data_IF_001343951745
#
_entry.id   IF_001343951745
#
_cell.length_a   1.000
_cell.length_b   1.000
_cell.length_c   1.000
_cell.angle_alpha   90.00
_cell.angle_beta   90.00
_cell.angle_gamma   90.00
#
_symmetry.space_group_name_H-M   'P 1'
#
loop_
_entity.id
_entity.type
_entity.pdbx_description
1 polymer ?
#
# COMPACT_ATOMS: atom_id res chain seq x y z
N UNK A 1 36.15 -29.37 -52.88
CA UNK A 1 36.42 -30.06 -53.92
C UNK A 1 37.23 -31.11 -53.04
N UNK A 2 37.03 -32.56 -52.73
CA UNK A 2 38.11 -33.42 -52.88
C UNK A 2 39.14 -33.39 -51.86
N UNK A 3 39.11 -34.33 -50.60
CA UNK A 3 39.70 -35.60 -50.54
C UNK A 3 39.76 -36.71 -49.59
N UNK A 4 40.01 -37.76 -49.57
CA UNK A 4 39.06 -38.74 -48.65
C UNK A 4 40.60 -39.66 -48.65
N UNK A 5 40.30 -40.32 -47.39
CA UNK A 5 41.00 -41.98 -46.82
C UNK A 5 42.70 -41.82 -45.68
N UNK A 6 42.84 -42.02 -45.17
CA UNK A 6 42.24 -43.39 -44.59
C UNK A 6 43.58 -44.02 -43.41
N UNK A 7 43.26 -44.38 -42.27
CA UNK A 7 44.06 -45.36 -41.82
C UNK A 7 44.62 -44.72 -40.47
N UNK A 8 44.48 -46.29 -39.62
CA UNK A 8 45.29 -46.52 -38.22
C UNK A 8 44.43 -46.78 -37.19
N UNK A 9 44.68 -48.37 -36.69
CA UNK A 9 44.11 -48.92 -35.49
C UNK A 9 45.11 -48.83 -34.45
N UNK A 10 45.17 -48.35 -33.51
CA UNK A 10 45.06 -48.98 -31.89
C UNK A 10 46.69 -49.56 -31.61
N UNK A 11 47.68 -49.18 -30.36
CA UNK A 11 46.77 -50.13 -29.26
C UNK A 11 46.52 -49.23 -27.92
N UNK A 12 45.46 -49.51 -27.34
CA UNK A 12 45.48 -49.68 -25.52
C UNK A 12 46.12 -49.24 -25.00
N UNK A 13 45.86 -48.04 -23.81
CA UNK A 13 46.49 -47.82 -22.09
C UNK A 13 44.77 -47.81 -21.32
N UNK A 14 44.72 -49.01 -20.51
CA UNK A 14 43.29 -49.21 -20.28
C UNK A 14 43.37 -47.45 -18.98
N UNK A 15 42.31 -47.62 -18.09
CA UNK A 15 42.41 -46.02 -17.05
C UNK A 15 42.11 -46.33 -15.65
N UNK A 16 43.36 -45.61 -15.40
CA UNK A 16 43.72 -46.09 -13.61
C UNK A 16 42.84 -44.73 -12.71
N UNK A 17 42.07 -44.25 -13.17
CA UNK A 17 40.80 -43.07 -12.74
C UNK A 17 40.00 -43.35 -12.34
N UNK A 18 38.99 -44.87 -12.61
CA UNK A 18 37.80 -44.66 -12.33
C UNK A 18 37.53 -45.98 -10.84
N UNK A 19 38.66 -46.26 -10.57
CA UNK A 19 38.39 -47.13 -9.24
C UNK A 19 38.52 -46.38 -7.62
N UNK A 20 39.00 -45.08 -7.83
CA UNK A 20 38.77 -44.29 -6.64
C UNK A 20 37.85 -43.96 -6.09
N UNK A 21 36.61 -43.99 -7.12
CA UNK A 21 34.95 -43.09 -6.89
C UNK A 21 34.24 -44.48 -6.49
N UNK A 22 34.58 -45.02 -6.79
CA UNK A 22 33.05 -46.19 -6.52
C UNK A 22 33.76 -47.09 -5.08
N UNK A 23 34.80 -46.53 -4.70
CA UNK A 23 35.20 -46.85 -3.16
C UNK A 23 35.02 -46.12 -1.47
N UNK A 24 34.39 -44.80 -2.09
CA UNK A 24 33.97 -43.52 -1.35
C UNK A 24 32.29 -44.08 -1.40
N UNK A 25 31.88 -43.92 -2.84
CA UNK A 25 30.11 -44.28 -2.21
C UNK A 25 29.77 -45.57 -1.89
N UNK A 26 30.64 -46.75 -1.56
CA UNK A 26 30.10 -47.80 -0.60
C UNK A 26 30.03 -47.64 0.66
N UNK A 27 31.12 -46.71 1.48
CA UNK A 27 31.09 -46.00 2.60
C UNK A 27 30.26 -45.43 3.31
N UNK A 28 29.38 -44.69 2.27
CA UNK A 28 28.12 -43.83 2.91
C UNK A 28 27.10 -44.04 2.95
N UNK A 29 26.96 -44.94 2.31
CA UNK A 29 25.62 -45.86 1.98
C UNK A 29 25.37 -46.97 3.21
N UNK A 30 26.60 -47.99 3.80
CA UNK A 30 26.25 -48.75 5.25
C UNK A 30 26.15 -47.48 6.48
N UNK A 31 26.49 -46.51 6.88
CA UNK A 31 26.12 -45.84 7.87
C UNK A 31 24.36 -45.11 8.33
N UNK A 32 23.77 -45.12 7.69
CA UNK A 32 22.14 -44.62 7.31
C UNK A 32 21.22 -46.10 7.43
N UNK A 33 21.70 -47.41 7.41
CA UNK A 33 21.08 -47.97 6.99
C UNK A 33 20.41 -48.97 8.67
N UNK A 34 21.25 -48.76 10.10
CA UNK A 34 21.36 -49.28 11.34
C UNK A 34 20.49 -48.44 12.31
N UNK A 35 19.71 -47.26 12.23
CA UNK A 35 18.59 -46.42 12.55
C UNK A 35 17.46 -46.59 12.20
N UNK A 36 17.04 -47.96 11.57
CA UNK A 36 15.10 -47.76 11.41
C UNK A 36 14.88 -49.37 11.69
N UNK A 37 14.62 -49.64 12.85
CA UNK A 37 14.14 -50.79 13.75
C UNK A 37 13.51 -50.11 15.34
N UNK A 38 13.37 -49.18 14.91
CA UNK A 38 12.23 -48.91 16.32
C UNK A 38 10.56 -47.81 15.82
N UNK A 39 9.72 -49.21 16.31
CA UNK A 39 8.18 -48.73 15.79
C UNK A 39 8.16 -47.32 16.46
N UNK A 40 8.15 -46.01 14.95
CA UNK A 40 7.75 -44.81 15.44
C UNK A 40 6.41 -44.60 15.92
N UNK A 41 5.70 -44.54 16.88
CA UNK A 41 4.30 -44.40 16.91
C UNK A 41 4.13 -43.12 15.97
N UNK A 42 2.57 -43.04 15.37
CA UNK A 42 2.33 -42.01 14.25
C UNK A 42 2.11 -40.71 14.81
N UNK A 43 2.54 -39.98 14.11
CA UNK A 43 2.68 -38.38 14.60
C UNK A 43 1.39 -37.93 15.12
N UNK A 44 1.73 -37.26 16.22
CA UNK A 44 0.14 -36.82 16.67
C UNK A 44 -0.61 -35.76 15.95
N UNK A 45 -1.84 -35.95 15.14
CA UNK A 45 -2.30 -34.58 14.58
C UNK A 45 -2.22 -33.47 14.91
N UNK A 46 -2.39 -32.25 13.41
CA UNK A 46 -1.67 -31.12 13.89
C UNK A 46 -2.68 -30.31 15.23
N UNK A 47 -2.19 -29.96 15.79
CA UNK A 47 -3.25 -29.16 16.88
C UNK A 47 -3.59 -28.35 16.35
N UNK A 48 -5.05 -27.89 16.93
CA UNK A 48 -5.49 -26.66 16.17
C UNK A 48 -4.44 -25.35 16.20
N UNK A 49 -4.07 -25.12 15.36
CA UNK A 49 -3.41 -23.48 15.07
C UNK A 49 -4.31 -22.99 16.46
N UNK A 50 -3.23 -22.47 17.50
CA UNK A 50 -3.56 -21.63 18.35
C UNK A 50 -4.04 -19.93 17.71
N UNK A 51 -5.64 -20.07 18.37
CA UNK A 51 -6.34 -18.84 18.22
C UNK A 51 -5.54 -17.53 18.10
N UNK A 52 -4.54 -17.07 17.22
CA UNK A 52 -3.73 -15.71 17.69
C UNK A 52 -4.36 -14.83 17.89
N UNK A 53 -3.95 -14.67 19.35
CA UNK A 53 -4.25 -13.44 20.57
C UNK A 53 -3.72 -12.39 19.24
N UNK A 54 -4.97 -10.87 19.59
CA UNK A 54 -4.57 -9.80 18.67
C UNK A 54 -3.46 -9.34 19.36
N UNK A 55 -2.20 -8.98 18.76
CA UNK A 55 -1.18 -8.53 20.06
C UNK A 55 -1.36 -7.75 20.98
N UNK A 56 -1.21 -7.81 22.09
CA UNK A 56 -0.71 -6.62 23.16
C UNK A 56 -0.57 -5.43 22.01
N UNK A 57 -0.85 -3.91 22.34
CA UNK A 57 -0.23 -2.87 22.19
C UNK A 57 1.14 -3.19 22.04
N UNK A 58 2.03 -3.05 21.08
CA UNK A 58 3.48 -3.07 20.66
C UNK A 58 4.14 -2.66 21.51
N UNK A 59 4.99 -3.64 22.51
CA UNK A 59 5.81 -2.90 23.33
C UNK A 59 7.19 -3.03 22.83
N UNK A 60 7.68 -1.64 22.66
CA UNK A 60 8.62 -1.56 21.59
C UNK A 60 10.05 -1.12 22.50
N UNK A 61 10.74 -2.57 23.01
CA UNK A 61 12.33 -2.49 23.65
C UNK A 61 13.03 -3.49 23.31
N UNK A 62 14.43 -3.19 22.56
CA UNK A 62 15.66 -4.18 22.91
C UNK A 62 16.61 -2.41 22.80
N UNK A 63 16.27 -1.81 21.61
CA UNK A 63 17.14 -0.84 21.62
C UNK A 63 16.64 0.96 22.17
N UNK A 64 17.29 1.70 23.33
CA UNK A 64 16.74 2.77 23.68
C UNK A 64 16.37 3.95 22.69
N UNK A 65 14.50 3.72 22.70
CA UNK A 65 14.07 4.98 22.04
C UNK A 65 14.30 6.76 22.64
N UNK A 66 14.48 7.11 21.48
CA UNK A 66 14.45 8.86 22.32
C UNK A 66 12.77 9.06 22.91
N UNK A 67 13.51 9.78 24.10
CA UNK A 67 12.02 9.65 25.10
C UNK A 67 11.56 11.00 24.29
N UNK A 68 12.56 12.14 24.25
CA UNK A 68 12.18 13.46 23.65
C UNK A 68 12.64 14.16 22.34
N UNK A 69 12.42 15.19 21.62
CA UNK A 69 12.72 15.23 20.68
C UNK A 69 14.23 16.20 20.60
N UNK A 70 14.49 16.58 21.66
CA UNK A 70 16.17 17.00 21.40
C UNK A 70 17.35 16.02 21.48
N UNK A 71 16.36 15.08 21.56
CA UNK A 71 17.88 13.94 21.64
C UNK A 71 18.21 12.85 20.02
N UNK A 72 17.13 13.69 19.20
CA UNK A 72 17.40 13.22 18.06
C UNK A 72 18.04 13.71 16.94
N UNK A 73 19.15 13.16 16.72
CA UNK A 73 20.22 14.13 15.61
C UNK A 73 19.40 14.54 14.50
N UNK A 74 19.74 15.97 13.97
CA UNK A 74 19.32 16.29 12.66
C UNK A 74 19.70 15.51 11.90
N UNK A 75 19.19 14.76 10.81
CA UNK A 75 20.02 14.40 9.22
C UNK A 75 19.19 15.05 8.60
N UNK A 76 20.22 15.22 7.28
CA UNK A 76 19.60 15.63 5.69
C UNK A 76 19.62 14.48 5.23
N UNK A 77 18.34 14.45 4.26
CA UNK A 77 18.44 13.15 3.43
C UNK A 77 17.43 14.05 1.94
N UNK A 78 17.26 12.85 0.72
CA UNK A 78 16.65 13.62 -0.51
C UNK A 78 15.35 13.15 -0.07
N UNK A 79 14.48 13.99 -0.68
CA UNK A 79 12.53 13.77 -0.05
C UNK A 79 12.03 14.04 -1.38
N UNK A 80 11.33 12.96 -2.25
CA UNK A 80 10.78 13.08 -3.50
C UNK A 80 9.56 14.14 -3.27
N UNK A 81 8.86 13.94 -2.41
CA UNK A 81 7.41 14.32 -1.80
C UNK A 81 6.97 14.08 -0.55
N UNK A 82 5.84 14.61 -0.16
CA UNK A 82 5.04 14.21 1.75
C UNK A 82 3.40 14.03 1.30
N UNK A 83 3.32 13.07 1.67
CA UNK A 83 1.75 13.46 1.35
C UNK A 83 0.92 13.45 3.14
N UNK A 84 0.27 14.27 4.13
CA UNK A 84 0.10 14.42 4.93
C UNK A 84 -0.83 13.44 5.40
N UNK A 85 -1.57 12.79 4.41
CA UNK A 85 -2.71 11.52 4.90
C UNK A 85 -2.58 10.65 4.06
N UNK A 86 -2.04 9.46 3.86
CA UNK A 86 -2.65 8.31 3.84
C UNK A 86 -3.31 7.24 4.72
N UNK A 87 -5.06 6.73 3.88
CA UNK A 87 -5.12 5.84 4.70
C UNK A 87 -4.86 4.35 4.14
N UNK A 88 -4.23 4.35 2.72
CA UNK A 88 -3.78 3.12 2.20
C UNK A 88 -2.04 2.96 2.38
N UNK A 89 -1.28 3.27 3.55
CA UNK A 89 0.01 2.90 3.48
C UNK A 89 0.67 2.45 4.81
N UNK A 90 -0.37 1.34 5.66
CA UNK A 90 -0.09 0.60 6.65
C UNK A 90 -1.88 1.08 7.55
N UNK A 91 -1.67 1.15 9.05
CA UNK A 91 -2.60 0.89 9.40
C UNK A 91 -2.62 2.17 9.79
N UNK A 92 -4.60 3.08 10.40
CA UNK A 92 -4.07 4.67 10.66
C UNK A 92 -3.87 4.85 9.32
N UNK A 93 -4.42 6.62 9.72
CA UNK A 93 -4.09 7.54 8.81
C UNK A 93 -2.44 7.91 9.24
N UNK A 94 -1.91 7.47 7.76
CA UNK A 94 -0.40 7.76 7.83
C UNK A 94 -0.01 9.32 6.89
N UNK A 95 0.80 9.77 7.72
CA UNK A 95 1.84 10.89 7.27
C UNK A 95 3.22 10.12 6.64
N UNK A 96 3.22 10.25 5.10
CA UNK A 96 4.11 9.79 3.94
C UNK A 96 5.11 10.65 3.88
N UNK A 97 6.52 10.14 3.47
CA UNK A 97 7.57 10.53 3.11
C UNK A 97 7.72 9.75 2.38
N UNK A 98 7.57 10.49 1.22
CA UNK A 98 8.32 9.56 0.00
C UNK A 98 10.11 10.27 -0.57
N UNK A 99 10.79 9.28 -0.27
CA UNK A 99 12.57 9.78 -0.36
C UNK A 99 12.66 9.43 -1.81
N UNK A 100 13.62 9.98 -1.92
CA UNK A 100 14.32 10.09 -3.45
C UNK A 100 15.56 9.00 -3.24
N UNK A 101 15.72 8.28 -4.59
CA UNK A 101 16.82 6.84 -5.02
C UNK A 101 15.72 5.70 -4.32
N UNK A 102 16.28 4.86 -5.56
CA UNK A 102 15.76 3.28 -5.78
C UNK A 102 16.51 2.95 -6.47
N UNK A 103 17.09 1.10 -5.97
CA UNK A 103 18.25 0.32 -6.89
C UNK A 103 17.38 -0.47 -7.41
N UNK A 104 16.36 -0.57 -7.61
CA UNK A 104 15.21 -1.37 -8.49
C UNK A 104 15.02 -0.49 -9.85
N UNK A 105 14.59 -1.14 -10.77
CA UNK A 105 13.76 -0.62 -11.76
C UNK A 105 12.43 -1.76 -12.00
N UNK A 106 11.86 -1.94 -11.23
CA UNK A 106 10.51 -2.10 -11.44
C UNK A 106 9.95 -2.40 -12.46
N UNK A 107 9.37 -3.51 -13.38
CA UNK A 107 8.63 -2.67 -14.50
C UNK A 107 7.13 -2.06 -14.69
N UNK A 108 6.62 -2.63 -13.13
CA UNK A 108 5.61 -1.81 -13.19
C UNK A 108 5.49 -0.35 -11.95
N UNK A 109 6.99 -0.11 -12.20
CA UNK A 109 6.91 1.11 -10.83
C UNK A 109 6.04 2.00 -11.08
N UNK A 110 5.51 2.80 -10.53
CA UNK A 110 4.63 4.18 -10.46
C UNK A 110 5.68 5.56 -10.19
N UNK A 111 6.66 5.39 -9.46
CA UNK A 111 7.31 6.61 -9.44
C UNK A 111 8.81 6.62 -10.09
N UNK A 112 8.93 5.93 -11.35
CA UNK A 112 10.31 6.24 -12.10
C UNK A 112 11.65 7.36 -11.83
N UNK A 113 10.39 8.71 -11.30
CA UNK A 113 10.72 10.14 -11.14
C UNK A 113 11.91 9.83 -9.30
N UNK A 114 11.24 8.63 -8.67
CA UNK A 114 11.86 8.66 -7.73
C UNK A 114 13.73 7.99 -7.86
N UNK A 115 14.17 7.16 -8.75
CA UNK A 115 14.76 6.48 -8.81
C UNK A 115 16.19 7.68 -8.68
N UNK A 116 16.54 8.27 -9.26
CA UNK A 116 17.52 8.91 -9.23
C UNK A 116 18.16 9.60 -7.81
N UNK A 117 18.68 9.26 -6.69
CA UNK A 117 19.00 10.22 -5.79
C UNK A 117 18.86 10.94 -5.30
N UNK A 118 20.03 11.89 -6.16
CA UNK A 118 20.11 13.52 -6.49
C UNK A 118 19.48 14.64 -7.23
N UNK A 119 17.90 13.86 -7.04
CA UNK A 119 16.38 14.85 -7.47
C UNK A 119 15.99 15.02 -6.78
N UNK A 120 16.02 14.37 -5.41
CA UNK A 120 14.81 15.03 -4.27
C UNK A 120 15.35 16.24 -3.66
N UNK A 121 14.70 16.73 -2.93
CA UNK A 121 14.42 17.62 -2.36
C UNK A 121 15.63 17.60 -0.89
N UNK A 122 16.45 18.97 -0.56
CA UNK A 122 17.15 18.18 0.60
C UNK A 122 16.45 18.84 1.92
N UNK A 123 16.01 17.95 2.96
CA UNK A 123 15.21 18.19 3.83
C UNK A 123 15.82 17.68 5.26
N UNK A 124 15.78 18.61 6.14
CA UNK A 124 16.22 18.02 7.48
C UNK A 124 15.09 17.20 8.34
N UNK A 125 15.43 15.98 9.05
CA UNK A 125 14.45 15.19 9.77
C UNK A 125 13.77 16.34 10.41
N UNK A 126 14.55 16.94 11.03
CA UNK A 126 13.79 18.30 11.84
C UNK A 126 12.85 18.92 11.53
N UNK A 127 12.93 19.31 10.33
CA UNK A 127 11.90 19.97 9.15
C UNK A 127 10.60 19.36 9.20
N UNK A 128 11.22 17.79 8.78
CA UNK A 128 10.00 16.58 8.44
C UNK A 128 9.28 16.55 10.13
N UNK A 129 9.84 16.79 11.05
CA UNK A 129 9.39 16.95 12.30
C UNK A 129 8.31 17.88 12.99
N UNK A 130 8.64 19.11 12.42
CA UNK A 130 7.76 20.19 11.97
C UNK A 130 7.00 19.78 11.84
N UNK A 131 6.30 19.71 10.62
CA UNK A 131 5.53 19.29 9.60
C UNK A 131 4.30 17.84 10.38
N UNK A 132 5.18 16.90 10.64
CA UNK A 132 4.83 15.99 11.70
C UNK A 132 3.85 16.69 12.76
N UNK A 133 4.46 17.24 13.83
CA UNK A 133 3.86 17.70 15.00
C UNK A 133 2.46 18.75 14.48
N UNK A 134 2.31 19.67 13.28
CA UNK A 134 0.97 20.15 12.94
C UNK A 134 0.22 19.24 12.54
N UNK A 135 0.83 17.77 12.25
CA UNK A 135 -0.09 17.06 11.57
C UNK A 135 -1.05 15.88 12.71
N UNK A 136 0.15 16.03 13.57
CA UNK A 136 0.07 14.65 14.87
C UNK A 136 -1.86 14.82 15.28
N UNK A 137 -2.70 15.72 15.46
CA UNK A 137 -3.86 15.17 16.15
C UNK A 137 -4.54 15.07 14.92
N UNK A 138 -4.56 14.80 14.12
CA UNK A 138 -5.17 14.28 12.51
C UNK A 138 -4.84 12.71 13.10
N UNK A 139 -3.62 12.38 12.76
CA UNK A 139 -2.82 11.11 12.77
C UNK A 139 -3.38 10.46 14.38
N UNK A 140 -3.67 11.06 15.23
CA UNK A 140 -3.95 10.07 16.73
C UNK A 140 -5.28 10.58 17.08
N UNK A 141 -6.22 11.74 16.32
CA UNK A 141 -7.27 11.81 16.87
C UNK A 141 -8.60 10.88 16.50
N UNK A 142 -9.33 10.50 17.24
CA UNK A 142 -10.77 9.67 17.49
C UNK A 142 -10.05 8.62 17.71
N UNK A 143 -9.50 8.38 18.06
CA UNK A 143 -9.08 6.99 18.70
C UNK A 143 -8.11 6.10 17.99
N UNK A 144 -7.59 6.84 17.09
CA UNK A 144 -6.68 6.38 15.86
C UNK A 144 -5.15 5.92 16.52
N UNK A 145 -4.92 4.88 15.51
CA UNK A 145 -3.16 4.83 16.02
C UNK A 145 -2.31 4.72 14.53
N UNK A 146 -2.34 6.39 14.37
CA UNK A 146 -1.49 6.69 13.02
C UNK A 146 -0.55 7.50 13.28
N UNK A 147 0.45 7.18 13.00
CA UNK A 147 1.84 7.70 12.39
C UNK A 147 2.74 8.02 10.84
N UNK A 148 3.57 7.73 10.63
CA UNK A 148 4.46 8.12 9.84
C UNK A 148 4.78 6.79 8.79
N UNK A 149 4.86 6.43 7.61
CA UNK A 149 5.31 6.02 6.35
C UNK A 149 6.02 6.49 5.94
N UNK A 150 7.49 6.24 5.66
CA UNK A 150 8.51 6.24 4.52
C UNK A 150 8.41 5.12 3.87
N UNK A 151 8.37 5.62 2.43
CA UNK A 151 8.21 5.03 1.39
C UNK A 151 8.61 5.96 -0.39
N UNK A 152 8.16 6.15 -1.24
CA UNK A 152 8.82 6.41 -2.73
C UNK A 152 10.22 5.39 -3.43
N UNK A 153 11.22 5.93 -3.17
CA UNK A 153 12.05 4.86 -3.96
C UNK A 153 12.60 4.23 -3.04
N UNK A 154 13.71 3.86 -2.00
CA UNK A 154 13.99 2.65 -1.17
C UNK A 154 14.49 3.47 0.14
N UNK A 155 13.52 3.14 1.56
CA UNK A 155 14.19 4.39 2.69
C UNK A 155 15.37 3.85 2.97
N UNK A 156 15.84 2.41 2.82
CA UNK A 156 17.04 1.84 3.57
C UNK A 156 18.09 2.13 2.46
N UNK A 157 17.74 3.27 1.17
CA UNK A 157 19.29 3.84 0.77
C UNK A 157 19.66 4.95 1.58
N UNK A 158 18.78 5.31 2.70
CA UNK A 158 19.02 6.52 2.92
C UNK A 158 19.41 6.58 4.79
N UNK A 159 20.13 5.39 5.23
CA UNK A 159 19.52 4.42 6.19
C UNK A 159 19.51 5.99 7.75
N UNK A 160 20.67 6.93 7.77
CA UNK A 160 20.98 7.69 8.90
C UNK A 160 19.63 8.34 8.78
N UNK A 161 18.92 9.23 7.71
CA UNK A 161 18.05 10.03 7.75
C UNK A 161 16.57 9.24 8.12
N UNK A 162 16.02 8.47 7.35
CA UNK A 162 15.29 7.16 7.44
C UNK A 162 15.13 6.90 9.26
N UNK A 163 16.26 6.48 10.11
CA UNK A 163 16.41 5.98 11.55
C UNK A 163 16.23 7.26 11.89
N UNK A 164 16.78 8.64 11.43
CA UNK A 164 16.42 10.01 12.52
C UNK A 164 14.86 10.28 12.24
N UNK A 165 14.43 10.00 11.06
CA UNK A 165 12.73 10.77 10.46
C UNK A 165 12.00 9.80 12.08
N UNK A 166 11.92 8.60 12.02
CA UNK A 166 11.26 7.18 12.20
C UNK A 166 11.43 7.78 14.21
N UNK A 167 12.92 8.16 14.50
CA UNK A 167 12.64 8.80 15.99
C UNK A 167 12.26 10.02 16.11
N UNK A 168 12.28 10.47 15.17
CA UNK A 168 11.89 11.98 15.36
C UNK A 168 9.96 11.67 15.99
N UNK A 169 9.11 10.91 14.51
CA UNK A 169 8.08 9.89 15.24
C UNK A 169 7.75 9.62 16.31
N UNK A 170 8.61 8.54 17.22
CA UNK A 170 8.68 8.05 18.18
C UNK A 170 8.62 9.22 19.04
N UNK A 171 9.56 9.97 19.16
CA UNK A 171 9.27 10.97 20.38
C UNK A 171 8.12 12.06 20.74
N UNK A 172 7.23 11.66 19.46
CA UNK A 172 6.05 12.34 19.46
C UNK A 172 4.86 11.28 20.11
N UNK A 173 5.05 9.79 20.11
CA UNK A 173 4.58 9.00 20.68
C UNK A 173 3.84 8.67 19.00
N UNK A 174 4.16 8.68 17.48
CA UNK A 174 3.75 8.62 16.62
C UNK A 174 4.33 6.79 16.24
N UNK A 175 3.22 6.11 15.57
CA UNK A 175 4.00 5.02 15.12
C UNK A 175 4.75 4.64 13.83
N UNK A 176 5.72 4.54 13.78
CA UNK A 176 6.51 4.39 12.72
C UNK A 176 6.26 3.14 11.42
N UNK A 177 6.37 3.28 10.40
CA UNK A 177 7.15 1.68 9.08
C UNK A 177 7.33 2.47 8.43
N UNK A 178 7.90 1.86 7.75
CA UNK A 178 9.03 1.67 6.23
C UNK A 178 8.25 0.93 5.70
N UNK A 179 7.79 1.42 4.15
CA UNK A 179 7.42 0.35 2.86
C UNK A 179 8.47 0.01 2.17
N UNK A 180 8.84 -0.80 2.04
CA UNK A 180 10.36 -1.22 1.58
C UNK A 180 10.22 -2.43 0.38
N UNK A 181 11.29 -2.84 -0.44
CA UNK A 181 11.65 -3.45 -1.27
C UNK A 181 12.74 -4.06 -0.54
N UNK A 182 13.50 -4.14 0.32
CA UNK A 182 13.89 -4.78 1.40
C UNK A 182 15.58 -4.37 1.11
N UNK A 183 15.44 -3.52 0.07
CA UNK A 183 17.19 -3.28 -0.42
C UNK A 183 17.57 -3.00 0.62
N UNK A 184 19.48 -2.82 0.84
CA UNK A 184 20.48 -1.99 1.20
C UNK A 184 21.61 -2.63 0.95
N UNK A 185 22.27 -1.19 0.73
CA UNK A 185 23.85 -1.21 0.35
C UNK A 185 24.70 -2.55 0.94
N UNK A 186 24.24 -2.29 2.46
CA UNK A 186 25.09 -2.59 3.50
C UNK A 186 24.25 -3.39 4.78
N UNK A 187 24.63 -4.58 4.86
CA UNK A 187 23.40 -5.30 6.10
C UNK A 187 23.59 -4.11 7.48
N UNK A 188 24.84 -3.37 7.57
CA UNK A 188 24.37 -1.95 8.50
C UNK A 188 23.64 -1.14 8.27
N UNK A 189 23.31 -1.36 7.39
CA UNK A 189 21.80 -0.06 7.07
C UNK A 189 20.71 -0.60 7.83
N UNK A 190 20.45 -2.02 7.86
CA UNK A 190 19.36 -2.69 8.71
C UNK A 190 19.38 -2.52 10.38
N UNK A 191 20.57 -2.54 10.60
CA UNK A 191 21.02 -2.12 12.07
C UNK A 191 20.45 -0.52 12.48
N UNK A 192 20.41 -0.02 11.86
CA UNK A 192 20.34 1.49 11.69
C UNK A 192 19.04 1.62 11.85
N UNK A 193 18.66 0.97 10.43
CA UNK A 193 16.76 1.60 10.41
C UNK A 193 15.84 0.72 11.46
N UNK A 194 15.96 -0.46 11.78
CA UNK A 194 14.91 -2.04 12.31
C UNK A 194 14.63 -1.92 13.21
N UNK A 195 15.75 -1.04 14.20
CA UNK A 195 15.50 -0.78 15.45
C UNK A 195 14.18 0.28 15.76
N UNK A 196 14.31 1.15 14.87
CA UNK A 196 12.93 2.03 15.16
C UNK A 196 11.95 1.76 14.50
N UNK A 197 11.70 0.89 14.18
CA UNK A 197 10.44 0.49 13.49
C UNK A 197 9.68 0.13 14.53
N UNK A 198 8.23 -0.04 14.19
CA UNK A 198 6.86 -0.45 14.44
C UNK A 198 6.50 -1.94 13.89
N UNK A 199 6.47 -1.47 12.68
CA UNK A 199 6.44 -2.68 11.52
C UNK A 199 6.62 -1.74 10.37
N UNK A 200 6.91 -3.02 9.40
CA UNK A 200 7.27 -2.63 7.92
C UNK A 200 6.27 -3.08 7.00
N UNK A 201 5.84 -2.61 5.78
CA UNK A 201 5.29 -3.17 4.36
C UNK A 201 6.36 -3.83 3.50
N UNK A 202 6.68 -4.80 3.55
CA UNK A 202 7.81 -5.43 2.51
C UNK A 202 6.67 -6.46 1.28
N UNK A 203 7.49 -5.44 0.27
CA UNK A 203 7.08 -5.96 -1.17
C UNK A 203 7.76 -6.95 -1.89
N UNK A 204 7.41 -8.39 -1.62
CA UNK A 204 8.78 -9.47 -2.38
C UNK A 204 8.74 -9.16 -3.78
N UNK A 205 7.55 -8.59 -4.34
CA UNK A 205 7.23 -8.57 -6.34
C UNK A 205 6.92 -10.24 -6.57
N UNK A 206 8.30 -10.96 -6.48
CA UNK A 206 7.55 -12.45 -6.74
C UNK A 206 8.69 -13.08 -5.66
N UNK A 207 8.48 -14.11 -4.95
CA UNK A 207 9.16 -15.31 -4.32
C UNK A 207 9.58 -16.01 -5.79
N UNK A 208 9.63 -15.92 -6.94
CA UNK A 208 10.22 -16.99 -7.59
C UNK A 208 11.76 -15.78 -8.54
N UNK A 209 12.90 -16.63 -8.03
CA UNK A 209 13.74 -16.13 -8.55
C UNK A 209 13.53 -15.17 -9.71
N UNK A 210 13.49 -15.66 -11.09
CA UNK A 210 13.54 -15.35 -12.50
C UNK A 210 12.34 -14.73 -12.10
N UNK A 211 11.31 -14.62 -11.80
CA UNK A 211 10.22 -13.43 -12.02
C UNK A 211 10.68 -12.33 -11.42
N UNK A 212 11.18 -12.75 -10.24
CA UNK A 212 11.81 -11.57 -9.45
C UNK A 212 12.95 -10.27 -10.22
N UNK A 213 13.99 -11.02 -10.66
CA UNK A 213 14.66 -10.63 -11.63
C UNK A 213 14.31 -9.99 -13.00
N UNK A 214 13.17 -10.60 -13.72
CA UNK A 214 12.57 -9.95 -14.46
C UNK A 214 11.85 -9.00 -13.99
N UNK A 215 10.99 -8.77 -13.01
CA UNK A 215 10.50 -7.34 -12.80
C UNK A 215 11.08 -6.59 -12.08
N UNK A 216 12.72 -6.60 -11.25
CA UNK A 216 12.83 -6.09 -10.55
C UNK A 216 14.48 -5.73 -11.25
N UNK A 217 14.91 -6.14 -12.42
CA UNK A 217 15.83 -6.48 -12.67
C UNK A 217 17.27 -6.76 -11.97
N UNK A 218 17.47 -7.10 -10.44
CA UNK A 218 17.71 -7.57 -9.20
C UNK A 218 17.83 -8.58 -9.11
N UNK A 219 18.67 -9.61 -8.41
CA UNK A 219 18.62 -10.99 -7.83
C UNK A 219 17.80 -11.10 -6.52
N UNK A 220 17.09 -11.57 -5.88
CA UNK A 220 16.47 -11.94 -5.14
C UNK A 220 16.92 -12.08 -3.54
N UNK A 221 18.00 -12.26 -3.23
CA UNK A 221 18.73 -12.73 -2.11
C UNK A 221 18.89 -11.55 -1.34
N UNK A 222 19.24 -9.84 -1.33
CA UNK A 222 18.90 -8.99 -0.53
C UNK A 222 17.88 -8.75 0.07
N UNK A 223 16.86 -9.23 -0.42
CA UNK A 223 15.39 -9.07 -0.40
C UNK A 223 14.89 -9.84 0.58
N UNK A 224 15.35 -11.25 0.52
CA UNK A 224 15.50 -13.03 1.36
C UNK A 224 16.07 -12.50 2.57
N UNK A 225 17.10 -11.94 2.54
CA UNK A 225 18.14 -11.33 3.59
C UNK A 225 17.35 -10.30 4.96
N UNK A 226 16.32 -9.33 4.14
CA UNK A 226 16.01 -8.44 5.31
C UNK A 226 15.00 -9.11 5.39
N UNK A 227 14.06 -10.65 5.00
CA UNK A 227 13.40 -10.88 5.64
C UNK A 227 13.54 -11.45 6.53
N UNK A 228 14.51 -12.26 6.53
CA UNK A 228 15.39 -12.94 7.50
C UNK A 228 15.60 -11.83 8.98
N UNK A 229 16.17 -11.21 8.36
CA UNK A 229 16.33 -9.74 9.52
C UNK A 229 15.22 -9.45 10.43
N UNK A 230 14.02 -9.18 9.81
CA UNK A 230 12.34 -9.17 10.16
C UNK A 230 11.96 -10.07 11.28
N UNK A 231 12.18 -11.18 10.48
CA UNK A 231 11.69 -12.50 11.27
C UNK A 231 12.84 -12.73 12.34
N UNK A 232 14.07 -12.81 12.57
CA UNK A 232 15.09 -12.62 13.47
C UNK A 232 14.77 -11.68 14.25
N UNK A 233 14.88 -10.56 14.57
CA UNK A 233 14.09 -9.50 15.57
C UNK A 233 12.97 -9.57 15.71
N UNK A 234 11.95 -10.22 15.39
CA UNK A 234 10.32 -10.35 15.56
C UNK A 234 9.94 -8.86 15.14
N UNK A 235 10.23 -8.27 13.88
CA UNK A 235 9.68 -7.11 13.82
C UNK A 235 8.65 -7.69 12.70
N UNK A 236 6.98 -7.05 13.58
CA UNK A 236 5.79 -7.50 12.31
C UNK A 236 5.86 -6.92 11.22
N UNK A 237 5.43 -7.50 10.23
CA UNK A 237 5.08 -6.87 8.62
C UNK A 237 4.44 -7.48 8.03
N UNK A 238 3.84 -6.37 6.96
CA UNK A 238 2.89 -7.36 6.10
C UNK A 238 3.47 -7.35 4.51
N UNK A 239 2.97 -8.24 4.27
CA UNK A 239 4.16 -8.91 2.90
C UNK A 239 2.65 -8.26 1.28
N UNK A 240 3.29 -7.50 0.98
CA UNK A 240 3.15 -6.61 -0.55
C UNK A 240 2.97 -7.70 -1.65
N UNK A 241 2.17 -8.06 -1.72
CA UNK A 241 2.28 -8.89 -3.24
C UNK A 241 1.69 -8.08 -4.87
N UNK A 242 2.05 -7.77 -5.54
CA UNK A 242 1.59 -7.14 -6.83
C UNK A 242 1.40 -8.36 -7.58
N UNK A 243 0.03 -8.89 -7.88
CA UNK A 243 -0.59 -8.95 -8.83
C UNK A 243 -0.93 -8.72 -10.09
N UNK A 244 -0.45 -9.39 -11.40
CA UNK A 244 -0.08 -9.15 -12.43
C UNK A 244 -0.55 -10.04 -13.35
N UNK A 245 -1.85 -9.82 -13.77
CA UNK A 245 -2.56 -10.78 -15.02
C UNK A 245 -1.42 -11.47 -15.71
N UNK A 246 -1.72 -12.86 -15.86
CA UNK A 246 -0.76 -13.83 -16.84
C UNK A 246 0.22 -13.59 -16.92
N UNK A 247 1.29 -13.44 -15.13
CA UNK A 247 2.18 -12.68 -14.62
C UNK A 247 2.69 -13.28 -13.60
N UNK A 248 1.96 -13.23 -12.43
CA UNK A 248 2.27 -13.05 -11.08
C UNK A 248 1.11 -13.72 -10.83
N UNK A 249 -0.13 -14.21 -11.09
CA UNK A 249 -1.19 -14.70 -10.92
C UNK A 249 -1.42 -16.12 -11.33
N UNK A 250 -0.50 -17.39 -11.18
CA UNK A 250 -0.45 -18.52 -12.17
C UNK A 250 -0.73 -19.28 -10.71
N UNK A 251 -0.57 -20.77 -10.50
CA UNK A 251 -0.78 -21.78 -9.85
C UNK A 251 0.87 -21.97 -8.99
N UNK A 252 1.99 -21.46 -10.25
CA UNK A 252 3.24 -21.60 -9.61
C UNK A 252 3.27 -20.24 -8.84
N UNK A 253 2.88 -19.47 -9.01
CA UNK A 253 3.16 -18.34 -8.32
C UNK A 253 2.34 -18.29 -6.44
N UNK A 254 1.06 -19.12 -6.88
CA UNK A 254 0.39 -18.92 -5.45
C UNK A 254 1.18 -19.88 -4.33
N UNK A 255 1.38 -21.59 -5.71
CA UNK A 255 2.19 -22.18 -4.61
C UNK A 255 3.55 -21.39 -3.93
N UNK A 256 4.57 -20.92 -4.98
CA UNK A 256 5.83 -20.60 -4.43
C UNK A 256 5.46 -19.11 -3.04
N UNK A 257 4.48 -18.23 -3.38
CA UNK A 257 3.99 -17.36 -2.22
C UNK A 257 3.46 -17.92 -0.65
N UNK A 258 2.72 -19.50 -1.50
CA UNK A 258 2.54 -20.10 0.19
C UNK A 258 3.81 -20.76 1.12
N UNK A 259 4.77 -21.53 0.25
CA UNK A 259 5.59 -21.92 0.52
C UNK A 259 6.74 -20.59 1.37
N UNK A 260 6.93 -19.77 0.87
CA UNK A 260 7.54 -18.57 1.11
C UNK A 260 6.72 -17.92 2.86
N UNK A 261 5.38 -18.38 2.62
CA UNK A 261 4.59 -17.93 4.04
C UNK A 261 5.03 -19.01 5.36
N UNK A 262 4.93 -20.01 4.84
CA UNK A 262 4.40 -21.08 5.67
C UNK A 262 5.38 -21.03 7.10
N UNK A 263 6.38 -20.51 7.13
CA UNK A 263 7.44 -20.62 8.42
C UNK A 263 7.67 -19.04 8.54
N UNK A 264 6.73 -17.92 8.46
CA UNK A 264 7.07 -16.99 8.79
C UNK A 264 6.25 -16.48 9.67
N UNK A 265 6.97 -16.34 11.17
CA UNK A 265 6.58 -15.75 12.17
C UNK A 265 5.54 -14.58 12.80
N UNK A 266 7.10 -13.59 11.90
CA UNK A 266 6.37 -11.95 12.36
C UNK A 266 5.65 -11.38 11.33
N UNK A 267 5.30 -12.32 10.44
CA UNK A 267 4.23 -12.09 9.32
C UNK A 267 2.79 -11.84 9.39
N UNK A 268 2.38 -10.84 9.52
CA UNK A 268 1.03 -10.41 9.90
C UNK A 268 -0.15 -10.70 9.18
N UNK A 269 -0.01 -10.61 7.94
CA UNK A 269 -0.92 -10.24 6.63
C UNK A 269 -0.15 -10.39 5.20
N UNK A 270 -0.60 -10.61 4.29
CA UNK A 270 -0.42 -10.19 2.83
C UNK A 270 -1.36 -9.90 2.58
N UNK A 271 -0.98 -8.50 1.91
CA UNK A 271 -1.16 -7.23 0.84
C UNK A 271 -1.32 -7.77 -0.76
N UNK A 272 -2.68 -8.34 -1.39
CA UNK A 272 -2.38 -8.21 -2.66
C UNK A 272 -2.55 -7.10 -3.25
N UNK A 273 -2.03 -6.17 -4.45
CA UNK A 273 -2.02 -5.32 -5.10
C UNK A 273 -2.17 -5.78 -6.28
N UNK A 274 -3.38 -5.17 -7.08
CA UNK A 274 -3.97 -5.74 -8.31
C UNK A 274 -2.75 -4.70 -8.84
N UNK A 275 -2.33 -5.02 -9.81
CA UNK A 275 -1.62 -4.12 -10.93
C UNK A 275 -2.74 -3.10 -11.85
N UNK A 276 -2.09 -2.03 -11.64
CA UNK A 276 -2.89 -0.72 -12.37
C UNK A 276 -1.86 0.26 -13.02
N UNK A 277 -2.66 1.08 -13.79
CA UNK A 277 -1.77 2.09 -14.96
C UNK A 277 -1.70 3.40 -14.03
N UNK A 278 -1.42 3.70 -12.97
CA UNK A 278 -0.92 4.22 -12.28
C UNK A 278 0.52 5.05 -12.42
N UNK A 279 1.23 6.16 -12.52
CA UNK A 279 2.62 6.36 -13.00
C UNK A 279 2.98 5.78 -14.47
N UNK A 280 2.30 5.37 -15.56
CA UNK A 280 2.86 5.27 -16.51
C UNK A 280 3.00 6.61 -17.13
N UNK A 281 2.23 7.61 -16.55
CA UNK A 281 2.95 9.51 -17.86
C UNK A 281 3.88 9.64 -17.03
N UNK A 282 4.58 9.15 -15.85
CA UNK A 282 5.66 9.53 -15.49
C UNK A 282 6.96 8.67 -16.51
N UNK A 283 6.75 7.60 -16.70
CA UNK A 283 7.95 6.87 -17.34
C UNK A 283 8.13 7.59 -18.83
N UNK A 284 6.97 8.25 -19.25
CA UNK A 284 7.68 8.93 -20.53
C UNK A 284 7.79 10.31 -20.12
N UNK A 285 8.26 11.17 -18.66
CA UNK A 285 7.90 12.43 -18.21
C UNK A 285 9.54 12.43 -18.22
N UNK A 286 10.27 11.07 -18.23
CA UNK A 286 11.21 10.72 -17.22
C UNK A 286 12.24 10.26 -19.06
N UNK A 287 11.38 10.83 -20.30
CA UNK A 287 11.91 9.60 -21.25
C UNK A 287 12.22 7.99 -21.60
N UNK A 288 11.58 7.58 -20.64
CA UNK A 288 11.55 6.07 -20.38
C UNK A 288 10.16 5.46 -21.35
N UNK A 289 10.75 4.06 -22.02
CA UNK A 289 9.02 3.62 -22.02
C UNK A 289 9.09 2.64 -20.96
N UNK A 290 7.53 2.44 -20.90
CA UNK A 290 6.80 1.56 -20.49
C UNK A 290 7.28 0.36 -20.60
N UNK A 291 7.72 -0.49 -20.04
CA UNK A 291 8.17 -2.35 -19.92
C UNK A 291 6.74 -2.76 -20.50
N UNK A 292 5.79 -2.12 -19.90
CA UNK A 292 4.15 -3.39 -19.15
C UNK A 292 3.13 -2.50 -20.12
N UNK A 293 3.75 -1.98 -21.74
CA UNK A 293 1.84 -1.48 -22.19
C UNK A 293 1.27 -2.28 -23.01
N UNK A 294 -0.14 -2.08 -22.87
CA UNK A 294 -1.10 -2.71 -23.47
C UNK A 294 -0.86 -4.37 -22.61
N UNK A 295 -1.09 -4.25 -21.24
CA UNK A 295 -1.38 -5.08 -20.14
C UNK A 295 -2.16 -4.60 -19.47
N UNK A 296 -3.59 -5.22 -19.38
CA UNK A 296 -4.69 -5.30 -18.44
C UNK A 296 -4.67 -5.37 -16.84
N UNK A 297 -5.48 -4.55 -16.31
CA UNK A 297 -5.27 -5.17 -14.72
C UNK A 297 -6.07 -5.89 -14.16
N UNK A 298 -5.52 -6.70 -13.44
CA UNK A 298 -6.58 -7.95 -12.89
C UNK A 298 -7.97 -7.82 -12.51
N UNK A 299 -8.68 -8.45 -13.76
CA UNK A 299 -10.67 -8.51 -13.08
C UNK A 299 -10.86 -8.57 -11.42
N UNK A 300 -12.01 -8.26 -10.91
CA UNK A 300 -11.86 -8.56 -9.59
C UNK A 300 -12.16 -9.90 -9.63
N UNK A 301 -12.83 -10.69 -9.75
CA UNK A 301 -12.72 -12.32 -9.73
C UNK A 301 -11.54 -12.88 -10.10
N UNK A 302 -10.38 -12.13 -10.92
CA UNK A 302 -9.01 -12.97 -10.64
C UNK A 302 -8.33 -12.60 -9.56
N UNK A 303 -8.74 -11.51 -9.06
CA UNK A 303 -8.21 -11.01 -7.49
C UNK A 303 -8.64 -11.60 -6.07
N UNK A 304 -9.99 -11.83 -6.55
CA UNK A 304 -10.90 -12.87 -5.73
C UNK A 304 -10.35 -14.25 -5.60
N UNK A 305 -10.20 -15.09 -6.46
CA UNK A 305 -9.74 -16.47 -6.54
C UNK A 305 -8.33 -16.41 -6.32
N UNK A 306 -7.65 -15.51 -6.47
CA UNK A 306 -5.95 -15.13 -5.89
C UNK A 306 -6.24 -15.26 -4.56
N UNK A 307 -6.84 -14.31 -3.79
CA UNK A 307 -7.22 -14.16 -2.55
C UNK A 307 -7.77 -15.26 -2.41
N UNK A 308 -8.83 -15.75 -2.29
CA UNK A 308 -9.64 -17.15 -2.09
C UNK A 308 -8.37 -18.23 -1.91
N UNK A 309 -7.24 -18.69 -2.59
CA UNK A 309 -6.69 -19.67 -2.75
C UNK A 309 -4.88 -19.73 -1.46
N UNK A 310 -5.16 -18.41 -1.40
CA UNK A 310 -4.07 -18.07 -0.12
C UNK A 310 -4.61 -18.39 1.42
N UNK A 311 -5.99 -18.23 1.67
CA UNK A 311 -6.56 -17.63 2.31
C UNK A 311 -7.54 -19.41 2.73
N UNK A 312 -7.61 -20.17 1.90
CA UNK A 312 -7.84 -21.77 1.90
C UNK A 312 -6.53 -22.90 2.21
N UNK A 313 -5.73 -22.01 2.06
CA UNK A 313 -3.96 -22.69 2.33
C UNK A 313 -3.49 -22.42 3.78
N UNK A 314 -4.95 -21.29 4.46
CA UNK A 314 -4.38 -21.03 5.75
C UNK A 314 -3.80 -19.64 6.15
N UNK A 315 -3.10 -19.16 5.07
CA UNK A 315 -2.36 -17.78 4.55
C UNK A 315 -3.42 -16.59 5.32
N UNK A 316 -2.91 -15.33 6.15
CA UNK A 316 -3.92 -14.03 6.45
C UNK A 316 -3.49 -13.16 5.28
N UNK A 317 -4.00 -13.43 4.39
CA UNK A 317 -4.10 -12.56 2.81
C UNK A 317 -5.34 -12.24 2.63
N UNK A 318 -5.35 -10.84 2.63
CA UNK A 318 -6.39 -9.53 1.99
C UNK A 318 -6.34 -9.16 0.92
N UNK A 319 -7.35 -8.94 0.31
CA UNK A 319 -7.63 -7.96 -0.82
C UNK A 319 -6.98 -6.18 -0.33
N UNK A 320 -6.17 -5.78 -1.11
CA UNK A 320 -6.46 -4.19 -0.72
C UNK A 320 -7.86 -3.53 -1.51
N UNK A 321 -8.02 -3.18 -0.26
CA UNK A 321 -9.61 -2.05 -0.46
C UNK A 321 -8.95 -0.60 -0.05
N UNK A 322 -9.26 0.32 -1.08
CA UNK A 322 -9.19 1.58 -1.40
C UNK A 322 -9.95 2.48 -0.21
N UNK A 323 -11.02 1.48 0.71
CA UNK A 323 -11.60 1.79 1.79
C UNK A 323 -11.73 0.99 2.92
N UNK A 324 -10.32 1.17 3.95
CA UNK A 324 -10.93 0.05 4.83
C UNK A 324 -11.00 1.37 5.84
N UNK A 325 -12.03 1.65 6.34
CA UNK A 325 -12.49 1.19 7.88
C UNK A 325 -11.49 -0.07 8.49
N UNK A 326 -11.20 -0.10 9.00
CA UNK A 326 -10.88 -1.06 10.15
C UNK A 326 -11.91 -1.51 10.52
N UNK A 327 -12.60 -2.37 9.63
CA UNK A 327 -13.86 -2.93 10.64
C UNK A 327 -13.22 -4.50 11.33
N UNK A 328 -12.52 -4.44 12.33
CA UNK A 328 -12.16 -5.07 13.21
C UNK A 328 -13.76 -5.18 14.25
N UNK A 329 -14.25 -6.22 13.43
CA UNK A 329 -15.14 -7.19 14.19
C UNK A 329 -16.47 -8.61 13.62
N UNK A 330 -16.01 -9.20 13.03
CA UNK A 330 -16.84 -10.94 13.30
C UNK A 330 -16.66 -10.91 14.30
N UNK A 331 -17.42 -10.03 15.42
CA UNK A 331 -17.72 -10.63 16.98
C UNK A 331 -18.51 -11.98 17.01
N UNK A 332 -17.84 -13.28 17.73
CA UNK A 332 -18.17 -14.08 18.11
C UNK A 332 -19.85 -14.35 18.92
N UNK A 333 -20.83 -13.65 18.13
CA UNK A 333 -21.73 -13.86 19.06
C UNK A 333 -23.22 -14.63 18.24
N UNK A 334 -22.41 -15.74 17.31
CA UNK A 334 -23.89 -16.53 16.67
C UNK A 334 -23.33 -17.81 17.06
N UNK A 335 -22.51 -18.04 18.26
CA UNK A 335 -23.05 -19.16 18.87
C UNK A 335 -22.86 -19.39 20.88
N UNK A 336 -24.04 -18.62 21.16
CA UNK A 336 -24.29 -19.38 22.31
C UNK A 336 -26.09 -18.93 22.53
N UNK A 337 -26.86 -19.64 21.96
CA UNK A 337 -28.09 -19.95 22.21
C UNK A 337 -28.06 -21.73 22.55
N UNK A 338 -28.23 -21.16 24.30
CA UNK A 338 -28.78 -22.08 25.35
C UNK A 338 -28.46 -21.72 26.67
N UNK A 339 -29.10 -21.97 27.72
CA UNK A 339 -28.64 -21.54 29.25
C UNK A 339 -28.72 -19.95 29.92
N UNK A 340 -29.95 -19.64 29.65
CA UNK A 340 -30.36 -20.19 31.27
C UNK A 340 -30.15 -18.54 32.58
N UNK A 341 -30.76 -18.05 32.72
CA UNK A 341 -31.42 -16.73 34.07
C UNK A 341 -30.19 -16.61 34.87
N UNK A 342 -29.57 -15.55 34.80
CA UNK A 342 -30.80 -14.93 35.99
C UNK A 342 -30.70 -13.07 36.16
N UNK A 343 -31.50 -12.41 36.46
CA UNK A 343 -31.44 -10.94 37.00
C UNK A 343 -30.72 -9.96 37.16
N UNK A 344 -31.27 -8.58 36.82
CA UNK A 344 -31.94 -7.48 36.95
C UNK A 344 -30.51 -6.62 37.12
N UNK A 345 -30.87 -5.44 36.95
CA UNK A 345 -30.49 -3.72 36.79
C UNK A 345 -30.00 -3.47 35.64
N UNK A 346 -30.36 -2.52 35.40
CA UNK A 346 -30.97 -1.23 35.11
C UNK A 346 -32.04 -0.46 34.11
N UNK A 347 -33.07 -0.58 34.58
CA UNK A 347 -33.89 0.37 33.85
C UNK A 347 -34.15 2.03 34.21
N UNK A 348 -34.28 2.85 33.10
CA UNK A 348 -34.75 3.98 33.60
C UNK A 348 -33.44 5.07 33.41
N UNK A 349 -33.41 5.83 32.41
CA UNK A 349 -34.41 7.24 32.17
C UNK A 349 -34.17 7.62 30.92
N UNK A 350 -35.48 7.40 29.94
CA UNK A 350 -35.68 8.19 29.07
C UNK A 350 -37.17 9.19 29.56
N UNK A 351 -37.16 10.50 29.16
CA UNK A 351 -38.06 11.36 28.92
C UNK A 351 -37.80 12.64 29.30
N UNK A 352 -37.33 13.56 28.67
CA UNK A 352 -38.16 14.93 28.14
C UNK A 352 -37.43 15.39 27.17
N UNK A 353 -37.79 15.79 25.71
CA UNK A 353 -37.55 16.64 24.80
C UNK A 353 -37.72 18.15 24.75
N UNK A 354 -38.26 18.78 26.25
CA UNK A 354 -38.40 20.34 26.34
C UNK A 354 -37.74 20.93 27.44
N UNK A 355 -36.46 21.08 27.31
CA UNK A 355 -35.96 22.16 28.06
C UNK A 355 -34.23 22.03 27.46
N UNK A 356 -33.95 22.86 26.51
CA UNK A 356 -32.47 23.50 26.09
C UNK A 356 -32.82 24.79 25.54
N UNK A 357 -32.63 25.98 26.34
CA UNK A 357 -32.68 27.04 25.99
C UNK A 357 -32.06 27.91 25.07
N UNK A 358 -32.57 28.59 23.80
CA UNK A 358 -31.49 29.56 22.82
C UNK A 358 -30.47 29.92 23.62
N UNK A 359 -29.60 29.22 23.92
CA UNK A 359 -28.09 30.56 23.96
C UNK A 359 -27.15 29.23 23.73
N UNK A 360 -26.96 28.20 22.90
CA UNK A 360 -25.81 27.39 22.05
C UNK A 360 -26.15 26.92 20.84
N UNK A 361 -26.40 27.90 20.00
CA UNK A 361 -26.96 27.97 18.08
C UNK A 361 -26.25 29.31 17.50
N UNK A 362 -24.68 29.33 18.02
CA UNK A 362 -24.17 30.48 16.95
C UNK A 362 -22.48 29.34 17.88
N UNK A 363 -21.66 29.20 16.04
CA UNK A 363 -21.02 28.28 16.36
C UNK A 363 -20.88 26.90 16.32
N UNK A 364 -21.34 26.12 14.78
CA UNK A 364 -20.55 25.14 14.37
C UNK A 364 -21.14 25.31 13.34
N UNK A 365 -20.59 25.80 12.24
CA UNK A 365 -20.79 26.15 10.57
C UNK A 365 -19.09 25.75 10.20
N UNK A 366 -19.22 24.09 9.97
CA UNK A 366 -18.12 23.58 8.76
C UNK A 366 -19.04 24.20 7.21
N UNK A 367 -18.12 24.01 6.29
CA UNK A 367 -18.56 24.34 4.97
C UNK A 367 -19.28 23.13 4.43
N UNK A 368 -20.32 23.43 4.20
CA UNK A 368 -21.19 22.62 3.11
C UNK A 368 -21.07 23.23 1.73
N UNK A 369 -20.74 21.19 0.59
CA UNK A 369 -20.57 21.22 -0.55
C UNK A 369 -21.53 20.15 -1.38
N UNK A 370 -21.33 21.03 -2.30
CA UNK A 370 -22.57 20.31 -3.26
C UNK A 370 -21.61 20.06 -4.81
N UNK A 371 -21.97 19.30 -5.30
CA UNK A 371 -21.11 18.50 -6.29
C UNK A 371 -22.51 18.75 -7.97
N UNK A 372 -22.21 19.20 -8.50
CA UNK A 372 -23.05 19.54 -9.97
C UNK A 372 -22.38 18.79 -11.16
N UNK A 373 -23.09 17.55 -11.68
CA UNK A 373 -22.28 16.72 -12.76
C UNK A 373 -23.09 17.33 -13.96
N UNK A 374 -23.18 17.27 -15.08
CA UNK A 374 -23.69 17.89 -16.95
C UNK A 374 -23.28 16.26 -17.58
N UNK A 375 -23.96 15.86 -18.42
CA UNK A 375 -23.55 15.18 -19.39
C UNK A 375 -24.21 15.62 -20.53
N UNK A 376 -22.64 15.75 -21.63
CA UNK A 376 -23.08 16.58 -23.12
C UNK A 376 -23.25 15.27 -24.00
N UNK A 377 -23.93 16.54 -24.88
CA UNK A 377 -24.16 16.10 -26.44
C UNK A 377 -22.63 15.42 -26.83
N UNK A 378 -22.41 14.30 -27.90
CA UNK A 378 -21.81 13.98 -28.49
C UNK A 378 -21.38 14.83 -29.57
N UNK A 379 -21.35 15.80 -30.09
CA UNK A 379 -20.72 17.09 -30.60
C UNK A 379 -20.93 17.87 -30.03
N UNK A 380 -20.63 18.37 -28.49
CA UNK A 380 -20.27 19.59 -27.64
C UNK A 380 -19.50 20.58 -28.29
N UNK A 381 -18.22 20.63 -28.63
CA UNK A 381 -17.20 20.77 -29.45
C UNK A 381 -17.59 21.43 -30.29
N UNK A 382 -18.70 20.96 -31.19
CA UNK A 382 -19.07 22.68 -32.51
C UNK A 382 -20.06 22.84 -32.27
N UNK A 383 -21.05 22.39 -31.03
CA UNK A 383 -22.42 23.03 -31.03
C UNK A 383 -21.53 24.25 -29.95
N UNK A 384 -20.53 23.98 -29.02
CA UNK A 384 -20.55 24.70 -27.84
C UNK A 384 -20.43 26.64 -28.45
N UNK A 385 -20.08 26.99 -29.15
CA UNK A 385 -19.58 28.14 -29.95
C UNK A 385 -20.48 29.38 -29.29
N UNK A 386 -21.53 29.32 -29.44
CA UNK A 386 -22.19 30.54 -29.24
C UNK A 386 -22.82 30.75 -28.06
N UNK A 387 -23.08 30.06 -27.30
CA UNK A 387 -23.73 29.70 -25.94
C UNK A 387 -21.97 29.47 -24.54
N UNK A 388 -20.81 28.85 -25.12
CA UNK A 388 -19.73 29.17 -24.69
C UNK A 388 -19.37 30.37 -23.34
N UNK A 389 -19.62 31.59 -23.65
CA UNK A 389 -19.55 33.13 -23.56
C UNK A 389 -20.69 33.29 -22.33
N UNK A 390 -22.13 32.93 -22.30
CA UNK A 390 -22.71 33.11 -21.81
C UNK A 390 -22.67 31.89 -20.23
N UNK A 391 -22.60 30.92 -20.97
CA UNK A 391 -21.95 29.17 -19.91
C UNK A 391 -20.98 29.90 -18.55
N UNK A 392 -20.26 30.71 -18.89
CA UNK A 392 -18.80 30.74 -18.55
C UNK A 392 -19.36 32.36 -17.48
N UNK A 393 -19.92 32.86 -17.85
CA UNK A 393 -20.26 33.76 -17.51
C UNK A 393 -21.14 33.83 -16.32
N UNK A 394 -21.75 32.53 -16.07
CA UNK A 394 -22.79 31.94 -14.84
C UNK A 394 -21.90 31.47 -13.66
N UNK A 395 -21.08 30.53 -14.21
CA UNK A 395 -19.74 29.97 -13.70
C UNK A 395 -18.81 31.02 -12.79
N UNK A 396 -18.58 31.97 -13.34
CA UNK A 396 -17.28 33.20 -13.44
C UNK A 396 -18.52 34.34 -12.17
N UNK A 397 -19.51 34.39 -12.22
CA UNK A 397 -20.48 35.02 -11.32
C UNK A 397 -20.56 34.16 -9.61
N UNK A 398 -21.15 33.08 -10.18
CA UNK A 398 -20.74 31.99 -8.71
C UNK A 398 -19.21 31.44 -8.07
N UNK A 399 -18.34 31.91 -8.91
CA UNK A 399 -17.03 32.33 -8.35
C UNK A 399 -16.37 33.24 -7.40
N UNK A 400 -16.97 34.37 -8.39
CA UNK A 400 -16.95 35.62 -7.44
C UNK A 400 -17.47 36.08 -6.34
N UNK A 401 -18.82 35.75 -6.04
CA UNK A 401 -19.53 35.33 -4.72
C UNK A 401 -18.58 34.42 -3.70
N UNK A 402 -17.79 33.13 -4.33
CA UNK A 402 -17.16 32.66 -3.42
C UNK A 402 -17.77 31.35 -3.33
N UNK A 403 -18.82 31.17 -3.81
CA UNK A 403 -19.77 30.12 -4.25
C UNK A 403 -19.51 28.79 -4.40
N UNK A 404 -18.64 29.11 -5.57
CA UNK A 404 -17.81 28.02 -6.81
C UNK A 404 -16.38 28.14 -6.42
N UNK A 405 -16.08 26.70 -6.02
CA UNK A 405 -14.59 26.12 -5.52
C UNK A 405 -13.64 26.03 -6.67
N UNK A 406 -14.39 25.37 -7.54
CA UNK A 406 -14.02 24.89 -9.43
C UNK A 406 -15.40 24.44 -9.97
N UNK A 407 -14.56 24.86 -11.50
CA UNK A 407 -15.83 24.06 -12.70
C UNK A 407 -14.49 23.91 -14.13
N UNK A 408 -14.82 22.53 -14.35
CA UNK A 408 -14.53 22.35 -15.51
C UNK A 408 -15.21 21.11 -16.39
N UNK A 409 -14.97 21.10 -17.76
CA UNK A 409 -15.01 20.16 -18.34
C UNK A 409 -14.14 18.85 -18.24
N UNK A 410 -14.75 17.71 -18.85
CA UNK A 410 -13.91 16.26 -18.50
C UNK A 410 -12.94 16.48 -19.79
N UNK A 411 -11.77 15.96 -19.64
CA UNK A 411 -11.11 16.05 -20.92
C UNK A 411 -11.33 14.33 -21.28
N UNK A 412 -10.86 14.15 -22.31
CA UNK A 412 -10.84 12.84 -23.18
C UNK A 412 -11.55 11.33 -22.45
N UNK A 413 -12.49 11.42 -23.31
CA UNK A 413 -13.76 12.75 -24.01
C UNK A 413 -14.07 14.19 -23.67
N UNK A 414 -14.41 15.02 -24.51
CA UNK A 414 -15.33 16.01 -23.32
C UNK A 414 -16.62 15.74 -23.68
N UNK A 415 -17.59 14.63 -23.00
CA UNK A 415 -18.49 14.42 -22.88
C UNK A 415 -19.51 15.15 -21.28
N UNK A 416 -18.56 15.47 -20.62
CA UNK A 416 -19.57 16.04 -19.88
C UNK A 416 -18.51 17.18 -18.74
N UNK A 417 -19.00 17.83 -17.42
CA UNK A 417 -18.75 18.80 -16.87
C UNK A 417 -18.74 18.66 -15.43
N UNK A 418 -17.70 18.97 -14.31
CA UNK A 418 -18.04 19.25 -13.04
C UNK A 418 -18.04 20.60 -12.77
N UNK A 419 -18.85 20.55 -11.69
CA UNK A 419 -18.81 22.33 -10.39
C UNK A 419 -19.31 21.55 -9.52
N UNK A 420 -18.15 22.21 -8.49
CA UNK A 420 -18.40 22.24 -7.06
C UNK A 420 -18.44 23.35 -6.10
N UNK A 421 -19.77 23.14 -5.47
CA UNK A 421 -20.28 24.35 -5.36
C UNK A 421 -19.79 24.48 -3.68
N UNK A 422 -19.50 25.76 -2.80
CA UNK A 422 -19.48 25.48 -1.38
C UNK A 422 -20.73 26.64 -0.93
N UNK A 423 -20.93 26.32 0.32
CA UNK A 423 -22.66 26.67 1.45
C UNK A 423 -23.41 27.42 0.13
N UNK A 424 -24.38 26.75 -0.73
CA UNK A 424 -25.11 26.67 -2.22
C UNK A 424 -25.91 26.03 -1.45
N UNK A 425 -27.44 25.97 -1.48
CA UNK A 425 -27.89 24.61 -1.45
C UNK A 425 -28.75 24.51 -2.60
N UNK A 426 -29.01 23.28 -2.74
CA UNK A 426 -29.44 22.56 -3.92
C UNK A 426 -30.80 23.52 -5.05
N UNK A 427 -31.04 23.98 -4.47
CA UNK A 427 -32.05 25.12 -4.90
C UNK A 427 -31.57 25.62 -5.86
N UNK A 428 -30.72 26.94 -5.15
CA UNK A 428 -29.80 27.47 -5.98
C UNK A 428 -29.00 26.71 -7.10
N UNK A 429 -28.39 25.93 -6.84
CA UNK A 429 -27.58 25.37 -7.43
C UNK A 429 -28.96 24.98 -8.98
N UNK A 430 -30.17 24.06 -8.24
CA UNK A 430 -31.19 24.11 -9.44
C UNK A 430 -31.64 25.40 -10.55
N UNK A 431 -31.48 26.05 -9.86
CA UNK A 431 -31.64 27.77 -10.33
C UNK A 431 -30.29 27.86 -11.32
N UNK A 432 -29.14 28.09 -10.90
CA UNK A 432 -28.14 28.29 -11.88
C UNK A 432 -28.55 27.53 -12.68
N UNK A 433 -28.69 25.35 -13.01
CA UNK A 433 -28.89 24.96 -14.01
C UNK A 433 -29.27 25.24 -14.72
N UNK A 434 -31.23 25.81 -14.08
CA UNK A 434 -32.34 26.31 -15.36
C UNK A 434 -31.89 27.46 -15.77
N UNK A 435 -31.18 28.33 -15.33
CA UNK A 435 -30.31 29.37 -15.97
C UNK A 435 -29.43 29.29 -17.23
N UNK A 436 -28.56 28.16 -17.28
CA UNK A 436 -27.50 27.60 -17.91
C UNK A 436 -28.01 27.37 -19.51
N UNK A 437 -27.05 28.47 -20.29
CA UNK A 437 -27.57 28.12 -21.98
C UNK A 437 -26.96 27.05 -22.45
N UNK A 438 -26.29 26.27 -21.77
CA UNK A 438 -25.91 24.56 -22.37
C UNK A 438 -27.08 23.78 -21.95
N UNK A 439 -27.87 24.27 -21.07
CA UNK A 439 -29.62 23.27 -20.39
C UNK A 439 -30.56 23.50 -21.55
N UNK A 440 -30.15 25.20 -21.59
CA UNK A 440 -31.63 26.06 -22.14
C UNK A 440 -31.96 25.66 -23.86
N UNK A 441 -30.60 25.02 -24.14
CA UNK A 441 -30.18 24.73 -25.24
C UNK A 441 -30.18 23.27 -26.13
N UNK A 442 -30.49 22.24 -25.05
CA UNK A 442 -29.79 21.04 -24.90
C UNK A 442 -28.68 20.40 -25.13
N UNK A 443 -27.54 21.12 -25.11
CA UNK A 443 -26.06 20.86 -24.84
C UNK A 443 -26.25 20.07 -24.08
N UNK A 444 -26.97 20.00 -22.96
CA UNK A 444 -26.95 19.37 -21.62
C UNK A 444 -27.50 18.26 -21.74
N UNK A 445 -27.60 17.07 -21.94
CA UNK A 445 -28.38 15.89 -21.75
C UNK A 445 -29.22 15.29 -20.67
N UNK A 446 -28.30 15.10 -19.38
CA UNK A 446 -28.70 15.31 -18.36
C UNK A 446 -27.49 15.75 -17.25
N UNK A 447 -28.25 16.13 -16.20
CA UNK A 447 -27.70 16.83 -15.04
C UNK A 447 -27.45 16.04 -13.67
N UNK A 448 -26.87 15.84 -12.79
CA UNK A 448 -26.93 15.39 -11.38
C UNK A 448 -26.20 16.31 -10.15
N UNK A 449 -27.46 16.76 -9.15
CA UNK A 449 -27.17 17.37 -7.86
C UNK A 449 -26.63 16.64 -6.78
N UNK A 450 -25.66 16.77 -5.93
CA UNK A 450 -25.69 16.15 -4.61
C UNK A 450 -24.36 16.08 -3.68
N UNK A 451 -25.06 16.33 -2.86
CA UNK A 451 -24.19 17.12 -1.48
C UNK A 451 -22.64 15.90 -1.65
N UNK A 452 -21.63 16.61 -1.69
CA UNK A 452 -20.21 16.27 -1.72
C UNK A 452 -19.93 16.37 0.36
N UNK A 453 -19.39 15.25 0.64
CA UNK A 453 -18.34 15.54 1.72
C UNK A 453 -17.14 15.17 1.38
N UNK A 454 -16.65 16.43 1.54
CA UNK A 454 -15.35 16.82 1.49
C UNK A 454 -14.19 15.98 3.00
N UNK A 455 -13.55 15.42 2.41
CA UNK A 455 -12.73 14.31 3.27
C UNK A 455 -11.15 15.03 3.60
N UNK A 456 -11.03 15.60 2.45
CA UNK A 456 -9.43 16.10 2.01
C UNK A 456 -9.68 17.56 1.39
N UNK A 457 -8.58 18.48 1.52
CA UNK A 457 -8.85 20.10 0.80
C UNK A 457 -10.04 20.83 1.34
N UNK A 458 -10.61 21.45 2.05
CA UNK A 458 -11.04 21.88 2.64
C UNK A 458 -10.05 22.98 3.54
N UNK A 459 -9.36 23.84 3.07
CA UNK A 459 -8.45 24.42 3.75
C UNK A 459 -8.58 26.19 3.33
N UNK A 460 -9.73 26.48 4.13
CA UNK A 460 -9.97 27.91 3.84
C UNK A 460 -9.59 28.13 5.54
#
# INVERSE_FOLDING_TARGET
MLSLLSGGLAPSLAPAAAVGALQLLKRGFAASAAAWSSAAEPAPAPQPAERRQRPAAFDFATAPRPTAPDQVPEVVGSVHSIESFSAVDGPGVRFLVFVQGCGLRCVFCSNPDTWHMARGNLTSSKDLAKKLERVKPYLTGHGTTGGITISGGEPLLQPEFTASVLMEAHARGLTTCIDTTGQGLKHSHWDKVLPHLDYALFCIKSPIPEKYEWITKRKIGPALGFVDELEQRKIPYWLRYVLMAGKTDGPEDIEALIQFCSNKRSMQAIEVLPYHLLGVQKWESEGLQYPLTGMASPSAEQVKSFVKALTDAGLPAVQFRRNHQISTCLSPWVMLARSLTSSRRLANVCRDPRRLSARTMASAAGNSYHVLQYSYVPDILEKRGPFREAHLAGAHKMSEANKLVMAGALAEPVDGALFVFRNVSKEEIEAFVSADPYVQNGLVTKHAIRPFMVVAGDSQ
#
